data_IF_971337219988
#
_entry.id   IF_971337219988
#
_cell.length_a   1.000
_cell.length_b   1.000
_cell.length_c   1.000
_cell.angle_alpha   90.00
_cell.angle_beta   90.00
_cell.angle_gamma   90.00
#
_symmetry.space_group_name_H-M   'P 1'
#
loop_
_entity.id
_entity.type
_entity.pdbx_description
1 polymer ?
#
# COMPACT_ATOMS: atom_id res chain seq x y z
N UNK A 1 -13.29 10.39 -7.50
CA UNK A 1 -13.15 11.06 -6.35
C UNK A 1 -12.97 10.91 -4.69
N UNK A 2 -13.59 9.51 -4.55
CA UNK A 2 -13.54 8.82 -3.25
C UNK A 2 -14.64 9.95 -2.36
N UNK A 3 -15.11 10.76 -2.69
CA UNK A 3 -16.44 11.17 -1.94
C UNK A 3 -17.91 10.84 -2.43
N UNK A 4 -18.88 10.23 -1.81
CA UNK A 4 -19.99 9.62 -1.05
C UNK A 4 -21.01 10.38 -1.97
N UNK A 5 -20.62 11.78 -2.46
CA UNK A 5 -21.82 12.60 -1.82
C UNK A 5 -21.81 12.82 -3.27
N UNK A 6 -23.24 12.85 -3.80
CA UNK A 6 -23.50 13.40 -5.34
C UNK A 6 -23.18 14.81 -5.35
N UNK A 7 -22.27 15.17 -6.98
CA UNK A 7 -21.80 16.32 -7.18
C UNK A 7 -22.94 16.71 -8.15
N UNK A 8 -23.43 17.95 -7.94
CA UNK A 8 -24.29 18.72 -8.76
C UNK A 8 -23.70 19.20 -10.06
N UNK A 9 -23.82 18.76 -11.09
CA UNK A 9 -24.13 18.81 -12.51
C UNK A 9 -24.26 20.12 -13.53
N UNK A 10 -24.02 21.63 -13.80
CA UNK A 10 -24.80 22.54 -15.00
C UNK A 10 -24.05 21.94 -16.09
N UNK A 11 -24.73 22.56 -17.36
CA UNK A 11 -24.30 22.67 -18.64
C UNK A 11 -22.87 23.11 -18.85
N UNK A 12 -22.50 22.49 -19.53
CA UNK A 12 -20.72 22.66 -19.78
C UNK A 12 -19.83 22.02 -18.66
N UNK A 13 -20.85 21.32 -17.78
CA UNK A 13 -19.51 20.59 -16.49
C UNK A 13 -19.08 19.55 -17.28
N UNK A 14 -17.98 19.23 -16.91
CA UNK A 14 -17.16 17.81 -17.07
C UNK A 14 -17.78 16.68 -16.21
N UNK A 15 -17.93 15.78 -17.09
CA UNK A 15 -18.25 14.65 -16.50
C UNK A 15 -17.46 13.10 -16.82
N UNK A 16 -17.13 12.33 -15.61
CA UNK A 16 -16.24 11.04 -15.02
C UNK A 16 -16.49 10.13 -16.40
N UNK A 17 -15.65 9.48 -16.92
CA UNK A 17 -16.23 8.15 -18.02
C UNK A 17 -16.81 7.22 -16.07
N UNK A 18 -17.64 6.72 -16.52
CA UNK A 18 -18.06 5.66 -15.11
C UNK A 18 -18.68 6.19 -14.23
N UNK A 19 -18.87 7.58 -14.33
CA UNK A 19 -19.94 8.39 -13.30
C UNK A 19 -21.58 7.17 -13.69
N UNK A 20 -22.28 7.58 -12.38
CA UNK A 20 -23.63 7.19 -12.41
C UNK A 20 -24.61 8.10 -12.06
N UNK A 21 -25.76 8.37 -12.90
CA UNK A 21 -26.86 9.60 -12.79
C UNK A 21 -27.22 9.13 -11.82
N UNK A 22 -27.69 10.21 -10.17
CA UNK A 22 -28.66 9.61 -9.45
C UNK A 22 -30.17 9.90 -9.72
N UNK A 23 -29.99 11.32 -10.35
CA UNK A 23 -31.02 12.18 -10.69
C UNK A 23 -31.08 12.75 -12.32
N UNK A 24 -32.17 13.28 -12.89
CA UNK A 24 -32.46 13.48 -14.18
C UNK A 24 -31.73 12.81 -14.71
N UNK A 25 -31.59 13.49 -16.37
CA UNK A 25 -31.35 12.97 -17.49
C UNK A 25 -30.38 13.75 -18.39
N UNK A 26 -28.67 13.76 -18.17
CA UNK A 26 -28.01 14.24 -19.04
C UNK A 26 -27.71 13.54 -20.57
N UNK A 27 -27.61 14.72 -21.46
CA UNK A 27 -27.06 14.66 -22.58
C UNK A 27 -25.76 15.27 -22.55
N UNK A 28 -24.67 14.27 -22.76
CA UNK A 28 -23.41 14.08 -23.10
C UNK A 28 -22.63 14.26 -23.91
N UNK A 29 -21.41 14.98 -24.80
CA UNK A 29 -20.49 14.57 -25.55
C UNK A 29 -19.48 13.81 -25.40
N UNK A 30 -18.71 13.02 -25.83
CA UNK A 30 -17.81 12.31 -25.36
C UNK A 30 -16.56 12.95 -26.00
N UNK A 31 -15.69 13.58 -24.91
CA UNK A 31 -14.31 14.26 -24.86
C UNK A 31 -13.03 13.46 -25.54
N UNK A 32 -13.14 12.17 -24.46
CA UNK A 32 -12.30 11.03 -24.32
C UNK A 32 -13.01 9.87 -24.70
N UNK A 33 -11.86 8.74 -25.04
CA UNK A 33 -12.54 7.94 -25.36
C UNK A 33 -11.83 6.73 -25.16
N UNK A 34 -11.86 5.69 -24.28
CA UNK A 34 -11.13 4.12 -23.80
C UNK A 34 -9.86 4.69 -22.99
N UNK A 35 -8.12 4.34 -23.81
CA UNK A 35 -7.42 4.58 -22.79
C UNK A 35 -6.83 6.00 -22.86
N UNK A 36 -7.50 7.09 -23.41
CA UNK A 36 -7.23 8.65 -22.86
C UNK A 36 -8.41 8.77 -21.84
N UNK A 37 -9.59 8.23 -21.17
CA UNK A 37 -10.11 8.50 -20.07
C UNK A 37 -9.17 8.60 -18.75
N UNK A 38 -9.70 8.70 -17.78
CA UNK A 38 -8.75 9.11 -16.40
C UNK A 38 -9.14 7.38 -15.63
N UNK A 39 -9.78 6.78 -16.22
CA UNK A 39 -10.25 4.92 -15.67
C UNK A 39 -9.29 4.27 -16.79
N UNK A 40 -8.74 4.88 -17.80
CA UNK A 40 -7.71 4.42 -18.80
C UNK A 40 -6.52 4.41 -18.12
N UNK A 41 -6.71 5.70 -17.49
CA UNK A 41 -5.17 6.18 -17.17
C UNK A 41 -5.10 5.03 -16.02
N UNK A 42 -5.80 5.13 -14.66
CA UNK A 42 -6.13 3.99 -13.72
C UNK A 42 -5.22 2.87 -14.06
N UNK A 43 -5.97 2.01 -15.21
CA UNK A 43 -6.15 0.97 -15.61
C UNK A 43 -4.57 0.81 -16.21
N UNK A 44 -4.02 1.83 -17.01
CA UNK A 44 -2.41 1.94 -17.27
C UNK A 44 -1.79 1.75 -16.25
N UNK A 45 -1.62 2.71 -14.82
CA UNK A 45 -1.25 2.84 -13.69
C UNK A 45 -1.00 1.39 -13.15
N UNK A 46 -2.26 1.09 -12.89
CA UNK A 46 -2.40 -0.51 -12.16
C UNK A 46 -1.63 -1.60 -13.03
N UNK A 47 -1.83 -1.99 -14.26
CA UNK A 47 -1.38 -2.71 -15.06
C UNK A 47 0.14 -2.47 -15.04
N UNK A 48 1.16 -1.47 -15.35
CA UNK A 48 2.11 -1.37 -14.98
C UNK A 48 3.04 -1.28 -13.97
N UNK A 49 1.78 -1.35 -12.20
CA UNK A 49 2.22 -1.61 -11.59
C UNK A 49 2.16 -3.29 -10.77
N UNK A 50 1.42 -3.85 -11.82
CA UNK A 50 1.20 -5.46 -11.46
C UNK A 50 2.05 -6.17 -12.31
N UNK A 51 2.98 -5.54 -13.63
CA UNK A 51 3.78 -6.09 -14.17
C UNK A 51 5.34 -6.61 -13.91
N UNK A 52 5.66 -5.98 -12.50
CA UNK A 52 7.10 -5.96 -11.96
C UNK A 52 6.86 -7.44 -11.24
N UNK A 53 7.79 -8.86 -11.89
CA UNK A 53 8.45 -9.59 -11.26
C UNK A 53 8.77 -9.82 -9.78
N UNK A 54 8.11 -10.45 -8.54
CA UNK A 54 8.04 -10.20 -7.45
C UNK A 54 9.62 -10.75 -7.08
N UNK A 55 10.39 -9.21 -6.71
CA UNK A 55 11.93 -9.07 -6.05
C UNK A 55 12.30 -10.31 -5.22
N UNK A 56 11.51 -11.16 -4.48
CA UNK A 56 12.51 -12.16 -3.82
C UNK A 56 12.79 -13.38 -5.29
N UNK A 57 11.64 -13.22 -6.28
CA UNK A 57 12.06 -14.68 -6.76
C UNK A 57 13.36 -14.46 -7.99
N UNK A 58 13.67 -12.89 -8.24
CA UNK A 58 15.59 -12.62 -8.20
C UNK A 58 16.53 -13.13 -7.70
N UNK A 59 16.75 -12.89 -6.39
CA UNK A 59 17.26 -13.14 -5.08
C UNK A 59 17.33 -15.19 -5.43
N UNK A 60 16.60 -15.98 -5.07
CA UNK A 60 17.07 -17.03 -5.58
C UNK A 60 17.51 -17.49 -7.25
N UNK A 61 17.02 -16.85 -7.96
CA UNK A 61 18.05 -17.11 -9.57
C UNK A 61 19.47 -16.65 -9.81
N UNK A 62 19.44 -15.60 -8.47
CA UNK A 62 21.19 -14.79 -8.61
C UNK A 62 21.70 -15.43 -8.06
N UNK A 63 21.48 -16.05 -6.82
CA UNK A 63 22.04 -17.17 -6.41
C UNK A 63 22.34 -18.23 -7.33
N UNK A 64 21.89 -18.74 -8.04
CA UNK A 64 21.80 -19.60 -8.84
C UNK A 64 22.76 -19.75 -9.72
N UNK A 65 22.45 -18.31 -10.86
CA UNK A 65 23.40 -18.01 -11.45
C UNK A 65 24.62 -17.74 -11.40
N UNK A 66 26.00 -17.73 -10.02
CA UNK A 66 26.47 -17.86 -9.48
C UNK A 66 26.97 -19.00 -9.00
N UNK A 67 26.21 -19.69 -8.33
CA UNK A 67 26.88 -20.73 -7.67
C UNK A 67 26.94 -22.34 -8.77
N UNK A 68 25.71 -22.20 -9.71
CA UNK A 68 25.64 -23.05 -10.85
C UNK A 68 27.11 -23.34 -11.65
N UNK A 69 27.55 -22.10 -12.11
CA UNK A 69 28.96 -22.31 -12.74
C UNK A 69 30.54 -22.46 -11.94
N UNK A 70 30.27 -22.24 -10.25
CA UNK A 70 31.01 -22.26 -9.69
C UNK A 70 31.31 -23.84 -9.17
N UNK A 71 30.06 -24.47 -9.15
CA UNK A 71 30.01 -26.21 -9.32
C UNK A 71 30.72 -26.54 -10.36
N UNK A 72 30.22 -26.25 -11.35
CA UNK A 72 30.61 -26.85 -12.57
C UNK A 72 32.19 -26.76 -12.65
N UNK A 73 32.95 -25.77 -12.19
CA UNK A 73 34.49 -25.88 -12.18
C UNK A 73 34.67 -26.25 -11.50
N UNK A 74 34.55 -26.19 -10.06
CA UNK A 74 35.06 -26.92 -8.97
C UNK A 74 34.88 -28.80 -9.57
N UNK A 75 33.78 -29.11 -9.93
CA UNK A 75 33.86 -30.66 -10.74
C UNK A 75 34.60 -31.10 -11.67
N UNK A 76 34.73 -30.44 -12.67
CA UNK A 76 36.01 -30.26 -13.54
C UNK A 76 37.43 -29.78 -12.56
N UNK A 77 37.70 -29.64 -12.25
CA UNK A 77 38.86 -29.61 -11.10
C UNK A 77 38.92 -31.09 -10.88
N UNK A 78 38.23 -31.12 -9.63
CA UNK A 78 38.03 -32.77 -9.28
C UNK A 78 38.15 -33.57 -10.25
N UNK A 79 37.50 -34.30 -11.12
CA UNK A 79 37.77 -34.36 -12.34
C UNK A 79 39.23 -34.77 -12.99
N UNK A 80 39.97 -33.53 -13.32
CA UNK A 80 41.36 -32.99 -13.81
C UNK A 80 42.35 -33.61 -12.80
N UNK A 81 42.10 -33.03 -11.39
CA UNK A 81 42.90 -33.96 -10.37
C UNK A 81 43.18 -35.59 -9.82
N UNK A 82 42.10 -36.18 -10.04
CA UNK A 82 41.90 -37.48 -10.15
C UNK A 82 42.32 -38.16 -11.02
N UNK A 83 41.82 -37.54 -12.27
CA UNK A 83 42.59 -38.51 -13.24
C UNK A 83 43.82 -38.72 -13.57
N UNK A 84 44.65 -37.13 -13.34
CA UNK A 84 45.98 -36.99 -13.42
C UNK A 84 46.65 -38.27 -12.27
N UNK A 85 46.05 -38.38 -10.98
CA UNK A 85 46.57 -39.35 -9.93
C UNK A 85 46.68 -40.81 -9.93
N UNK A 86 44.88 -41.03 -10.90
CA UNK A 86 44.59 -42.24 -10.37
C UNK A 86 44.60 -42.88 -12.12
N UNK A 87 44.78 -42.56 -13.05
CA UNK A 87 44.72 -42.22 -14.73
C UNK A 87 43.72 -43.48 -15.28
N UNK A 88 42.80 -43.39 -14.40
CA UNK A 88 41.44 -44.02 -14.56
C UNK A 88 40.12 -42.97 -14.83
N UNK A 89 39.92 -43.14 -15.88
CA UNK A 89 38.60 -42.14 -16.42
C UNK A 89 37.50 -42.45 -15.87
N UNK A 90 37.26 -43.78 -15.30
CA UNK A 90 35.76 -44.06 -14.46
C UNK A 90 35.99 -43.66 -13.11
N UNK A 91 36.87 -43.82 -12.38
CA UNK A 91 37.06 -43.44 -11.00
C UNK A 91 36.83 -41.83 -11.10
N UNK A 92 37.52 -41.24 -11.95
CA UNK A 92 37.39 -39.66 -12.05
C UNK A 92 35.96 -39.04 -12.47
N UNK A 93 35.23 -39.82 -13.28
CA UNK A 93 33.90 -39.44 -13.68
C UNK A 93 32.78 -39.41 -12.25
N UNK A 94 33.37 -40.60 -11.63
CA UNK A 94 32.09 -41.25 -10.39
C UNK A 94 32.54 -40.14 -9.13
N UNK A 95 33.88 -39.29 -8.80
CA UNK A 95 33.80 -38.55 -8.22
C UNK A 95 33.62 -37.08 -8.77
N UNK A 96 33.54 -37.00 -10.22
CA UNK A 96 33.20 -35.28 -10.52
C UNK A 96 31.61 -35.40 -10.29
N UNK A 97 30.68 -36.16 -10.22
CA UNK A 97 29.32 -36.66 -10.39
C UNK A 97 28.91 -36.63 -9.38
N UNK A 98 29.41 -37.51 -7.92
CA UNK A 98 29.81 -37.37 -6.38
C UNK A 98 29.36 -35.80 -6.33
N UNK A 99 30.24 -34.90 -6.43
CA UNK A 99 30.86 -33.57 -5.99
C UNK A 99 29.28 -32.42 -6.55
N UNK A 100 29.03 -33.40 -7.78
CA UNK A 100 27.52 -32.26 -8.18
C UNK A 100 26.55 -33.00 -7.84
N UNK A 101 26.20 -33.98 -7.56
CA UNK A 101 25.06 -34.37 -6.51
C UNK A 101 25.08 -34.14 -5.31
N UNK A 102 25.83 -33.56 -4.56
CA UNK A 102 26.05 -32.96 -3.21
C UNK A 102 25.77 -31.73 -3.09
N UNK A 103 25.88 -31.19 -4.18
CA UNK A 103 25.75 -30.04 -4.29
C UNK A 103 24.61 -29.20 -5.19
N UNK A 104 23.88 -30.35 -4.61
CA UNK A 104 22.11 -29.67 -5.19
C UNK A 104 21.57 -28.97 -4.54
N UNK A 105 21.01 -27.66 -4.26
CA UNK A 105 20.46 -26.33 -3.94
C UNK A 105 19.20 -26.61 -3.16
N UNK A 106 18.63 -28.12 -2.67
CA UNK A 106 17.03 -28.41 -2.73
C UNK A 106 16.81 -27.70 -1.60
N UNK A 107 17.51 -27.05 -0.77
CA UNK A 107 16.96 -26.25 0.47
C UNK A 107 16.70 -24.87 0.47
N UNK A 108 17.31 -24.41 -0.51
CA UNK A 108 17.59 -23.03 -1.22
C UNK A 108 16.07 -22.42 -1.70
N UNK A 109 16.14 -23.55 -2.98
CA UNK A 109 14.15 -22.70 -3.00
C UNK A 109 13.34 -23.17 -2.48
N UNK A 110 13.01 -23.65 -1.20
CA UNK A 110 12.14 -23.81 -0.81
C UNK A 110 12.17 -23.04 0.83
N UNK A 111 13.51 -22.55 0.72
CA UNK A 111 13.29 -21.74 2.43
C UNK A 111 12.64 -20.42 2.25
N UNK A 112 12.99 -19.70 1.34
CA UNK A 112 12.07 -18.73 0.76
C UNK A 112 10.63 -18.49 0.82
N UNK A 113 9.32 -19.69 0.44
CA UNK A 113 8.67 -19.82 0.11
C UNK A 113 8.04 -20.34 1.60
N UNK A 114 8.79 -21.47 2.05
CA UNK A 114 8.16 -21.31 3.41
C UNK A 114 8.17 -20.47 4.87
N UNK A 115 9.11 -19.42 4.65
CA UNK A 115 9.60 -18.31 5.45
C UNK A 115 8.29 -17.42 5.32
N UNK A 116 8.10 -17.28 4.26
CA UNK A 116 6.83 -16.34 3.71
C UNK A 116 5.45 -16.98 3.96
N UNK A 117 5.08 -18.04 3.94
CA UNK A 117 3.84 -18.88 4.41
C UNK A 117 4.10 -19.09 5.69
N UNK A 118 4.63 -19.07 6.60
CA UNK A 118 4.52 -19.01 8.25
C UNK A 118 4.41 -17.69 8.62
N UNK A 119 5.33 -16.56 8.04
CA UNK A 119 5.74 -14.99 8.27
C UNK A 119 3.73 -14.93 8.01
N UNK A 120 3.45 -15.00 6.85
CA UNK A 120 1.50 -14.19 6.76
C UNK A 120 0.76 -14.85 7.43
N UNK A 121 0.70 -16.12 7.68
CA UNK A 121 -0.21 -16.63 8.74
C UNK A 121 0.38 -16.09 10.21
N UNK A 122 1.44 -15.97 10.21
CA UNK A 122 1.94 -15.33 11.56
C UNK A 122 0.77 -13.76 11.89
N UNK A 123 0.91 -13.03 10.67
CA UNK A 123 0.56 -11.98 10.37
C UNK A 123 -1.07 -11.51 10.17
N UNK A 124 -1.61 -12.75 10.09
CA UNK A 124 -2.78 -12.99 10.10
C UNK A 124 -3.53 -13.39 11.14
N UNK A 125 -2.67 -13.96 12.04
CA UNK A 125 -3.36 -14.37 13.55
C UNK A 125 -2.77 -12.63 13.91
N UNK A 126 -2.13 -11.74 13.88
CA UNK A 126 -2.28 -10.74 14.42
C UNK A 126 -2.87 -9.20 13.86
N UNK A 127 -4.28 -10.08 12.83
CA UNK A 127 -5.35 -9.06 12.38
C UNK A 127 -4.53 -7.86 10.99
N UNK A 128 -3.54 -8.24 10.75
CA UNK A 128 -2.50 -7.96 9.39
C UNK A 128 -3.15 -8.76 7.82
N UNK A 129 -3.61 -8.54 7.47
CA UNK A 129 -4.02 -9.38 5.80
C UNK A 129 -3.49 -8.71 4.71
N UNK A 130 -2.06 -9.37 4.31
CA UNK A 130 -1.25 -9.15 3.16
C UNK A 130 -2.28 -9.95 2.09
N UNK A 131 -1.90 -9.40 0.58
CA UNK A 131 -3.02 -9.66 -0.01
C UNK A 131 -1.70 -10.43 -1.28
N UNK A 132 -0.36 -10.22 -0.85
CA UNK A 132 0.59 -10.87 -1.78
C UNK A 132 1.96 -11.14 -0.83
N UNK A 133 2.54 -11.81 -1.24
CA UNK A 133 4.23 -12.09 -0.75
C UNK A 133 5.11 -11.16 -1.35
N UNK A 134 5.16 -10.48 -2.27
CA UNK A 134 5.70 -9.44 -2.49
C UNK A 134 5.13 -7.94 -1.81
N UNK A 135 3.86 -7.62 -1.49
CA UNK A 135 4.05 -6.68 -0.63
C UNK A 135 4.28 -6.80 1.04
N UNK A 136 4.05 -7.85 1.06
CA UNK A 136 4.77 -8.47 2.79
C UNK A 136 6.44 -8.16 3.06
N UNK A 137 7.07 -8.71 1.51
CA UNK A 137 8.51 -8.09 1.41
C UNK A 137 8.82 -6.64 1.74
N UNK A 138 8.13 -5.85 0.51
CA UNK A 138 8.40 -4.60 0.79
C UNK A 138 8.14 -4.24 1.82
N UNK A 139 6.75 -4.42 2.70
CA UNK A 139 6.96 -3.43 3.71
C UNK A 139 8.11 -3.70 4.88
N UNK A 140 8.83 -4.55 4.44
CA UNK A 140 9.74 -4.98 5.44
C UNK A 140 10.94 -3.84 5.08
N UNK A 141 11.17 -3.30 3.82
CA UNK A 141 11.94 -1.80 3.69
C UNK A 141 11.30 -0.47 3.55
N UNK A 142 9.98 -0.76 4.01
CA UNK A 142 8.95 0.79 4.15
C UNK A 142 9.95 1.40 5.42
N UNK A 143 10.23 2.13 5.33
CA UNK A 143 10.80 3.38 6.28
C UNK A 143 9.64 5.05 6.41
N UNK A 144 8.93 5.26 5.94
CA UNK A 144 7.58 6.00 5.77
C UNK A 144 6.49 5.93 5.55
N UNK A 145 5.72 5.88 6.33
CA UNK A 145 4.04 5.07 6.19
C UNK A 145 3.18 7.06 5.97
N UNK A 146 2.60 7.01 4.96
CA UNK A 146 1.77 8.22 4.78
C UNK A 146 0.41 7.65 4.93
N UNK A 147 0.01 8.15 6.18
CA UNK A 147 -1.84 7.56 5.67
C UNK A 147 -2.66 8.61 5.59
N UNK A 148 -4.26 8.27 4.85
CA UNK A 148 -5.37 9.17 4.80
C UNK A 148 -5.76 9.20 5.88
N UNK A 149 -6.24 10.94 5.93
CA UNK A 149 -6.91 11.67 6.83
C UNK A 149 -8.11 10.82 7.05
N UNK A 150 -8.82 11.01 6.45
CA UNK A 150 -10.81 10.44 6.65
C UNK A 150 -10.36 9.12 6.15
N UNK A 151 -11.51 8.12 6.98
CA UNK A 151 -11.32 6.87 6.93
C UNK A 151 -10.26 6.14 7.34
N UNK A 152 -9.35 6.66 7.30
CA UNK A 152 -7.84 5.59 8.25
C UNK A 152 -7.75 5.88 9.53
N UNK A 153 -7.31 7.60 9.66
CA UNK A 153 -7.25 7.98 10.85
C UNK A 153 -8.74 8.63 11.34
N UNK A 154 -9.27 8.99 10.82
CA UNK A 154 -10.83 9.51 11.61
C UNK A 154 -11.64 7.91 11.13
N UNK A 155 -12.78 8.01 12.45
CA UNK A 155 -13.78 6.98 12.30
C UNK A 155 -15.02 7.53 11.25
N UNK A 156 -15.06 8.41 10.49
CA UNK A 156 -15.80 8.70 9.61
C UNK A 156 -17.15 9.10 9.85
N UNK A 157 -16.86 9.38 11.05
CA UNK A 157 -17.86 10.62 11.79
C UNK A 157 -18.08 11.49 12.06
N UNK A 158 -19.38 12.10 11.95
CA UNK A 158 -18.86 13.64 12.23
C UNK A 158 -19.55 14.17 13.71
N UNK A 159 -18.83 14.73 14.03
CA UNK A 159 -19.01 15.44 15.87
C UNK A 159 -18.69 16.36 15.78
N UNK A 160 -19.66 17.40 16.39
CA UNK A 160 -19.62 18.89 16.44
C UNK A 160 -19.48 18.90 17.58
N UNK A 161 -17.60 19.26 17.79
CA UNK A 161 -17.36 19.14 19.24
C UNK A 161 -17.45 20.54 19.75
N UNK A 162 -17.88 22.21 18.99
CA UNK A 162 -17.66 22.98 19.47
C UNK A 162 -19.10 23.45 18.37
N UNK A 163 -20.08 24.41 19.57
CA UNK A 163 -21.25 24.47 19.22
C UNK A 163 -20.96 26.45 20.09
N UNK A 164 -20.73 27.39 19.06
CA UNK A 164 -21.07 28.98 19.70
C UNK A 164 -22.48 28.92 19.53
N UNK A 165 -22.83 29.34 20.90
CA UNK A 165 -24.44 30.01 21.31
C UNK A 165 -24.00 31.80 20.65
N UNK A 166 -23.79 32.26 19.68
CA UNK A 166 -23.99 33.65 19.24
C UNK A 166 -25.35 34.15 19.89
N UNK A 167 -26.38 33.84 20.37
CA UNK A 167 -27.53 34.07 20.42
C UNK A 167 -28.14 35.45 21.58
N UNK A 168 -27.37 35.47 22.74
CA UNK A 168 -27.35 36.80 23.35
C UNK A 168 -26.99 38.19 22.93
N UNK A 169 -25.74 38.00 22.37
CA UNK A 169 -24.84 39.38 21.72
C UNK A 169 -25.62 39.97 20.43
N UNK A 170 -26.30 39.14 19.66
CA UNK A 170 -26.59 39.73 18.41
C UNK A 170 -28.28 40.29 18.69
N UNK A 171 -28.96 39.75 19.87
CA UNK A 171 -30.12 40.05 19.88
C UNK A 171 -30.30 41.48 20.94
N UNK A 172 -29.11 41.82 21.41
CA UNK A 172 -28.83 43.15 22.02
C UNK A 172 -28.52 44.06 20.91
N UNK A 173 -27.86 44.22 20.27
CA UNK A 173 -27.26 45.03 19.32
C UNK A 173 -27.93 44.73 17.71
N UNK A 174 -28.80 44.24 17.27
CA UNK A 174 -29.63 44.36 16.05
C UNK A 174 -30.22 45.77 15.71
N UNK A 175 -29.62 46.27 15.16
CA UNK A 175 -30.47 47.55 14.23
C UNK A 175 -31.88 46.78 14.17
N UNK A 176 -32.92 47.81 14.52
CA UNK A 176 -34.35 47.67 14.32
C UNK A 176 -35.16 47.13 13.88
N UNK A 177 -34.31 47.02 12.50
CA UNK A 177 -34.79 46.47 11.24
C UNK A 177 -34.86 44.62 11.01
N UNK A 178 -33.57 44.00 11.35
CA UNK A 178 -33.73 42.63 11.55
C UNK A 178 -34.46 41.92 12.34
N UNK A 179 -35.56 42.14 12.97
CA UNK A 179 -36.58 41.38 13.78
C UNK A 179 -37.30 40.74 12.99
N UNK A 180 -37.44 40.45 11.84
CA UNK A 180 -38.07 39.42 11.16
C UNK A 180 -37.20 38.73 10.14
N UNK A 181 -37.02 37.65 10.76
CA UNK A 181 -36.53 36.40 10.02
C UNK A 181 -35.86 36.45 8.83
N UNK A 182 -34.21 36.84 9.48
CA UNK A 182 -33.54 36.54 8.08
C UNK A 182 -32.10 36.14 8.84
N UNK A 183 -32.07 34.75 8.20
CA UNK A 183 -30.69 33.75 8.88
C UNK A 183 -29.55 34.64 8.26
N UNK A 184 -28.37 34.98 9.46
CA UNK A 184 -27.54 35.36 8.83
C UNK A 184 -26.94 34.24 8.84
N UNK A 185 -26.12 33.79 7.71
CA UNK A 185 -25.01 32.41 7.04
C UNK A 185 -23.58 33.34 7.47
N UNK A 186 -22.83 33.10 8.59
CA UNK A 186 -21.63 33.95 8.60
C UNK A 186 -20.65 32.64 8.12
N UNK A 187 -20.44 32.38 6.48
CA UNK A 187 -19.23 32.07 6.07
C UNK A 187 -18.17 32.10 6.64
N UNK A 188 -17.76 31.33 8.11
CA UNK A 188 -16.49 31.60 7.69
C UNK A 188 -15.42 30.79 7.80
N UNK A 189 -14.63 30.98 6.73
CA UNK A 189 -13.72 30.57 5.94
C UNK A 189 -12.75 29.80 7.28
N UNK A 190 -12.04 28.42 7.80
CA UNK A 190 -11.77 28.18 9.10
C UNK A 190 -10.06 27.93 8.47
N UNK A 191 -9.76 29.33 8.68
CA UNK A 191 -8.07 29.38 9.19
C UNK A 191 -7.86 29.11 10.95
N UNK A 192 -7.54 27.59 10.66
CA UNK A 192 -6.92 27.40 12.43
C UNK A 192 -5.76 28.34 12.25
N UNK A 193 -5.52 29.18 13.33
CA UNK A 193 -4.05 29.31 13.90
C UNK A 193 -3.93 28.64 15.31
N UNK A 194 -3.22 27.50 15.18
CA UNK A 194 -2.80 26.77 16.24
C UNK A 194 -2.33 27.57 17.44
N UNK A 195 -2.92 27.74 18.43
CA UNK A 195 -2.67 28.81 20.07
C UNK A 195 -2.66 27.74 20.94
N UNK A 196 -2.09 27.80 21.64
CA UNK A 196 -1.34 26.85 23.27
C UNK A 196 -2.70 26.57 23.71
N UNK A 197 -2.89 25.14 24.53
CA UNK A 197 -2.75 25.18 25.74
C UNK A 197 -2.88 23.48 25.93
N UNK A 198 -1.40 23.04 26.51
CA UNK A 198 -1.87 21.63 26.90
C UNK A 198 -2.39 21.49 28.29
N UNK A 199 -3.40 20.70 28.80
CA UNK A 199 -3.23 20.57 30.38
C UNK A 199 -2.49 19.47 30.89
N UNK A 200 -1.30 19.57 31.72
CA UNK A 200 -1.26 19.10 32.47
C UNK A 200 -1.91 18.51 33.78
N UNK A 201 -2.41 17.32 33.39
CA UNK A 201 -3.22 16.93 34.59
C UNK A 201 -2.23 15.75 35.35
N UNK A 202 -1.46 15.84 36.99
CA UNK A 202 -0.71 14.63 37.43
C UNK A 202 -1.49 14.08 38.13
N UNK A 203 -2.70 12.84 37.83
CA UNK A 203 -2.81 11.90 38.23
C UNK A 203 -3.92 10.94 37.67
N UNK A 204 -3.30 10.30 36.65
CA UNK A 204 -3.97 8.71 36.83
C UNK A 204 -3.51 7.39 36.03
N UNK A 205 -2.63 6.69 36.29
CA UNK A 205 -2.95 5.20 36.33
C UNK A 205 -2.51 4.91 35.05
N UNK A 206 -1.28 4.60 34.49
CA UNK A 206 -1.12 3.35 33.75
C UNK A 206 -2.15 2.25 34.81
N UNK A 207 -2.85 1.63 33.59
CA UNK A 207 -3.73 0.27 33.81
C UNK A 207 -3.96 -0.16 32.31
N UNK A 208 -3.23 -1.53 32.02
CA UNK A 208 -2.66 -2.19 30.89
C UNK A 208 -3.96 -3.36 31.23
N UNK A 209 -4.21 -3.82 30.83
CA UNK A 209 -5.57 -5.02 30.39
C UNK A 209 -6.48 -4.70 28.88
N UNK A 210 -6.74 -5.95 28.18
CA UNK A 210 -6.12 -7.31 27.85
C UNK A 210 -6.56 -7.58 26.71
#
# INVERSE_FOLDING_TARGET
TGESRPEEKQKGGKVLAGAMVTEGSIIYRANQLGSQTLLGDMMNALSDAQGSKAPIARFADKVASVFVPVVLVISLVTFALTYILTNNSVSSLIHAVSVLVIACPCALGLATPAAIMVGLGKAVNTGVWFKDAAAMEETAHVDTVVLDKTGTLTKGELEIWWSYKLLPYLRQNAPNNARNGTTFGLNLGCDIVFGHQWPSDPSNGFSAQG
#
